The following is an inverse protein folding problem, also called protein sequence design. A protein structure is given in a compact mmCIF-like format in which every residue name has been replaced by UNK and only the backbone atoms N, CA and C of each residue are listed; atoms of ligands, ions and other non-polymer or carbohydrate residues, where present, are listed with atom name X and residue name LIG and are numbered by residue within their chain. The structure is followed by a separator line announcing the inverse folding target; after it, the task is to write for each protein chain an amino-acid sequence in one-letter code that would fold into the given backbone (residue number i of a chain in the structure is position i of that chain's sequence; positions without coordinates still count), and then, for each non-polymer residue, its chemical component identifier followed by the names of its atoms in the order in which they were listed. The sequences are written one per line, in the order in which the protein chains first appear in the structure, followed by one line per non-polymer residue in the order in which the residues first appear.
data_IF_751711415492
#
_entry.id   IF_751711415492
#
_cell.length_a   1.000
_cell.length_b   1.000
_cell.length_c   1.000
_cell.angle_alpha   90.00
_cell.angle_beta   90.00
_cell.angle_gamma   90.00
#
_symmetry.space_group_name_H-M   'P 1'
#
loop_
_entity.id
_entity.type
_entity.pdbx_description
1 polymer ?
#
# COMPACT_ATOMS: atom_id res chain seq x y z
N UNK A 1 -6.18 -17.33 -19.35
CA UNK A 1 -6.99 -16.21 -19.31
C UNK A 1 -5.78 -16.05 -18.25
N UNK A 2 -5.68 -14.45 -18.12
CA UNK A 2 -5.55 -14.07 -16.63
C UNK A 2 -6.16 -13.30 -16.09
N UNK A 3 -6.66 -13.44 -15.33
CA UNK A 3 -7.47 -12.87 -13.99
C UNK A 3 -7.07 -11.25 -13.68
N UNK A 4 -6.31 -10.61 -14.55
CA UNK A 4 -6.12 -9.39 -14.10
C UNK A 4 -7.63 -8.44 -13.58
N UNK A 5 -7.27 -7.69 -12.46
CA UNK A 5 -8.23 -6.76 -11.93
C UNK A 5 -7.90 -5.63 -12.55
N UNK A 6 -8.37 -4.81 -13.55
CA UNK A 6 -7.94 -3.52 -13.86
C UNK A 6 -9.13 -2.41 -13.38
N UNK A 7 -7.93 -1.38 -12.92
CA UNK A 7 -8.67 -0.25 -12.33
C UNK A 7 -8.27 0.81 -12.40
N UNK A 8 -8.76 2.21 -12.43
CA UNK A 8 -8.09 3.37 -13.14
C UNK A 8 -8.74 4.83 -12.30
N UNK A 9 -7.74 5.53 -11.86
CA UNK A 9 -7.93 6.92 -11.61
C UNK A 9 -7.67 7.54 -12.65
N UNK A 10 -6.85 8.83 -12.71
CA UNK A 10 -6.19 8.68 -14.12
C UNK A 10 -5.38 8.24 -15.10
N UNK A 11 -4.95 7.29 -14.30
CA UNK A 11 -3.70 5.99 -14.62
C UNK A 11 -4.56 5.19 -14.55
N UNK A 12 -4.39 3.29 -15.08
CA UNK A 12 -4.29 2.35 -14.91
C UNK A 12 -4.13 1.60 -13.51
N UNK A 13 -4.60 0.92 -13.00
CA UNK A 13 -4.00 0.41 -11.82
C UNK A 13 -3.90 -1.72 -12.11
N UNK A 14 -3.34 -2.16 -12.71
CA UNK A 14 -3.66 -3.18 -13.13
C UNK A 14 -2.91 -4.46 -11.63
N UNK A 15 -3.92 -5.27 -11.75
CA UNK A 15 -4.11 -6.25 -10.37
C UNK A 15 -4.06 -7.73 -10.51
N UNK A 16 -2.83 -8.33 -11.27
CA UNK A 16 -2.52 -9.88 -11.87
C UNK A 16 -2.26 -10.58 -10.73
N UNK A 17 -2.17 -11.62 -10.98
CA UNK A 17 -1.87 -13.04 -9.75
C UNK A 17 -0.08 -12.80 -9.55
N UNK A 18 0.22 -11.82 -10.44
CA UNK A 18 2.29 -11.73 -9.88
C UNK A 18 2.17 -10.46 -9.38
N UNK A 19 1.15 -10.02 -9.27
CA UNK A 19 1.34 -7.98 -7.91
C UNK A 19 1.58 -8.81 -7.06
N UNK A 20 2.24 -7.26 -6.68
CA UNK A 20 2.82 -7.31 -5.26
C UNK A 20 1.04 -7.14 -4.18
N UNK A 21 1.32 -7.08 -2.83
CA UNK A 21 0.07 -6.63 -2.10
C UNK A 21 -0.13 -4.76 -2.43
N UNK A 22 -1.29 -4.75 -2.69
CA UNK A 22 -2.14 -3.19 -2.67
C UNK A 22 -2.52 -3.06 -1.87
N UNK A 23 -2.07 -1.80 -1.10
CA UNK A 23 -1.99 -0.56 -0.04
C UNK A 23 -3.24 0.37 -0.49
N UNK A 24 -4.88 -0.37 -0.09
CA UNK A 24 -6.14 0.70 -0.09
C UNK A 24 -5.98 1.67 1.41
N UNK A 25 -5.52 3.02 1.16
CA UNK A 25 -5.46 3.96 1.79
C UNK A 25 -6.91 4.33 2.77
N UNK A 26 -6.74 3.76 3.94
CA UNK A 26 -8.13 4.29 5.01
C UNK A 26 -8.44 5.65 5.09
N UNK A 27 -7.15 6.63 5.88
CA UNK A 27 -8.03 7.52 6.59
C UNK A 27 -9.00 8.71 5.65
N UNK A 28 -9.53 8.38 4.71
CA UNK A 28 -10.05 9.73 4.39
C UNK A 28 -11.68 8.50 4.63
N UNK A 29 -11.98 8.43 5.65
CA UNK A 29 -12.75 7.64 6.53
C UNK A 29 -13.34 8.60 7.88
N UNK A 30 -14.41 9.19 7.87
CA UNK A 30 -15.32 9.88 8.58
C UNK A 30 -15.26 9.22 9.94
N UNK A 31 -15.91 7.97 9.62
CA UNK A 31 -15.95 6.66 11.10
C UNK A 31 -14.77 6.09 11.74
N UNK A 32 -13.88 6.29 10.55
CA UNK A 32 -12.25 5.82 11.64
C UNK A 32 -11.40 6.54 11.71
N UNK A 33 -11.37 8.00 10.98
CA UNK A 33 -10.24 8.80 11.47
C UNK A 33 -10.71 9.94 12.14
N UNK A 34 -10.41 10.58 13.43
CA UNK A 34 -10.67 11.43 13.98
C UNK A 34 -10.45 12.75 13.15
N UNK A 35 -9.01 12.97 12.58
CA UNK A 35 -8.78 14.15 11.77
C UNK A 35 -9.31 14.37 11.05
N UNK A 36 -9.79 13.03 10.08
CA UNK A 36 -10.69 13.35 8.90
C UNK A 36 -12.07 13.87 9.14
N UNK A 37 -12.73 13.09 10.04
CA UNK A 37 -13.59 13.76 10.58
C UNK A 37 -13.99 15.56 11.12
N UNK A 38 -12.93 15.70 11.66
CA UNK A 38 -12.58 16.72 12.10
C UNK A 38 -12.83 17.66 10.60
N UNK A 39 -11.98 17.47 10.04
CA UNK A 39 -12.04 18.61 8.77
C UNK A 39 -13.29 18.70 7.89
N UNK A 40 -14.03 17.16 7.90
CA UNK A 40 -15.62 17.25 7.34
C UNK A 40 -16.35 17.97 7.93
N UNK A 41 -16.48 17.76 8.92
CA UNK A 41 -17.59 18.21 9.82
C UNK A 41 -17.60 19.91 9.98
N UNK A 42 -16.02 20.38 9.53
CA UNK A 42 -15.91 21.59 9.52
C UNK A 42 -16.25 22.73 8.32
N UNK A 43 -16.50 21.83 7.49
CA UNK A 43 -16.43 21.73 6.15
C UNK A 43 -14.82 22.10 5.36
N UNK A 44 -13.85 21.67 6.07
CA UNK A 44 -12.63 21.94 5.98
C UNK A 44 -12.14 20.75 5.03
N UNK A 45 -12.74 21.28 3.23
CA UNK A 45 -12.17 20.33 2.47
C UNK A 45 -10.49 20.50 1.94
N UNK A 46 -10.16 21.56 2.16
CA UNK A 46 -8.83 21.77 1.58
C UNK A 46 -7.77 21.01 2.85
N UNK A 47 -8.08 20.66 3.87
CA UNK A 47 -7.53 19.92 5.01
C UNK A 47 -7.56 18.46 4.50
N UNK A 48 -8.78 18.13 3.99
CA UNK A 48 -9.13 16.97 3.62
C UNK A 48 -8.90 16.40 2.45
N UNK A 49 -8.09 16.91 1.36
CA UNK A 49 -7.44 16.95 0.57
C UNK A 49 -6.11 16.23 0.83
N UNK A 50 -5.40 17.25 1.50
CA UNK A 50 -4.01 17.04 2.05
C UNK A 50 -4.04 15.54 2.70
N UNK A 51 -5.26 14.86 3.16
CA UNK A 51 -5.25 13.88 4.02
C UNK A 51 -4.98 12.40 2.57
N UNK A 52 -5.39 12.82 2.20
CA UNK A 52 -5.74 11.66 0.79
C UNK A 52 -4.92 12.21 0.03
N UNK A 53 -4.04 13.13 -0.46
CA UNK A 53 -2.83 13.57 -1.12
C UNK A 53 -1.52 13.13 -0.16
N UNK A 54 -1.46 12.79 1.16
CA UNK A 54 -1.05 12.35 2.24
C UNK A 54 -0.31 10.81 1.90
N UNK A 55 -1.65 10.51 1.60
CA UNK A 55 -1.61 8.46 1.37
C UNK A 55 -1.49 8.11 0.08
N UNK A 56 -1.79 8.90 -0.87
CA UNK A 56 -1.14 8.46 -2.14
C UNK A 56 0.15 8.88 -1.92
N UNK A 57 0.92 9.94 -1.90
CA UNK A 57 2.44 9.85 -1.59
C UNK A 57 3.56 8.90 -0.13
N UNK A 58 2.02 8.44 0.23
CA UNK A 58 2.71 7.36 1.29
C UNK A 58 2.82 6.42 0.36
N UNK A 59 2.48 5.74 -0.60
CA UNK A 59 2.22 4.44 -1.09
C UNK A 59 0.70 3.77 -1.44
N UNK A 60 -0.22 4.45 -1.19
CA UNK A 60 -1.20 4.08 -1.53
C UNK A 60 -1.62 4.15 -2.82
N UNK A 61 -2.16 2.58 -3.31
CA UNK A 61 -2.46 2.59 -4.88
C UNK A 61 -3.93 2.54 -4.95
N UNK A 62 -4.82 2.41 -4.06
CA UNK A 62 -6.44 3.11 -4.03
C UNK A 62 -6.51 4.03 -2.75
N UNK A 63 -7.16 5.34 -2.98
CA UNK A 63 -8.34 5.38 -2.03
C UNK A 63 -9.73 5.18 -1.46
N UNK A 64 -9.62 4.76 -0.18
CA UNK A 64 -11.42 4.61 0.25
C UNK A 64 -11.49 5.79 0.97
N UNK A 65 -12.94 5.99 0.86
CA UNK A 65 -13.42 7.22 0.66
C UNK A 65 -15.01 6.58 1.63
N UNK A 66 -15.14 7.04 2.71
CA UNK A 66 -16.18 6.98 3.63
C UNK A 66 -16.71 8.43 4.30
N UNK A 67 -18.05 8.66 4.22
CA UNK A 67 -18.60 9.98 4.58
C UNK A 67 -19.65 9.52 4.95
N UNK A 68 -19.62 8.19 5.80
CA UNK A 68 -20.98 7.96 6.91
C UNK A 68 -20.88 8.60 8.00
N UNK A 69 -21.65 9.44 8.29
CA UNK A 69 -21.86 9.97 9.71
C UNK A 69 -23.46 10.41 10.08
N UNK A 70 -23.72 10.38 11.30
CA UNK A 70 -24.96 10.57 11.61
C UNK A 70 -25.47 12.73 11.16
N UNK A 71 -24.50 13.00 11.66
CA UNK A 71 -24.81 14.79 11.30
C UNK A 71 -24.72 15.22 10.20
N UNK A 72 -24.21 14.32 9.11
CA UNK A 72 -23.62 14.79 7.96
C UNK A 72 -24.42 14.01 6.77
N UNK A 73 -24.88 14.83 5.92
CA UNK A 73 -25.84 14.47 4.85
C UNK A 73 -24.14 13.72 3.85
N UNK A 74 -24.15 12.26 4.27
CA UNK A 74 -23.05 11.26 3.37
C UNK A 74 -23.09 11.58 2.01
N UNK A 75 -24.31 11.66 1.54
CA UNK A 75 -24.68 11.61 -0.37
C UNK A 75 -23.94 12.70 -0.95
N UNK A 76 -24.04 13.85 0.21
CA UNK A 76 -23.85 14.97 -0.63
C UNK A 76 -21.98 15.52 -0.38
N UNK A 77 -21.44 14.91 0.89
CA UNK A 77 -20.58 15.24 1.12
C UNK A 77 -19.56 14.32 0.32
N UNK A 78 -19.91 13.04 0.04
CA UNK A 78 -19.44 11.66 -1.00
C UNK A 78 -19.29 12.55 -2.18
N UNK A 79 -20.06 12.93 -2.53
CA UNK A 79 -20.07 13.63 -4.18
C UNK A 79 -19.41 15.26 -4.41
N UNK A 80 -19.14 16.26 -3.11
CA UNK A 80 -18.13 17.19 -3.04
C UNK A 80 -16.76 16.44 -2.93
N UNK A 81 -16.85 15.83 -2.04
CA UNK A 81 -14.98 15.38 -1.78
C UNK A 81 -15.04 14.67 -2.93
N UNK A 82 -15.15 14.04 -3.45
CA UNK A 82 -15.12 13.15 -4.84
C UNK A 82 -15.30 13.98 -5.95
N UNK A 83 -15.60 15.30 -6.23
CA UNK A 83 -15.43 15.57 -7.08
C UNK A 83 -14.07 16.64 -7.20
N UNK A 84 -13.96 17.15 -5.74
CA UNK A 84 -12.37 18.09 -5.48
C UNK A 84 -11.17 17.39 -5.63
N UNK A 85 -11.18 15.90 -5.44
CA UNK A 85 -9.95 14.90 -5.33
C UNK A 85 -10.08 14.54 -6.81
N UNK A 86 -11.10 14.80 -7.88
CA UNK A 86 -10.94 14.54 -9.22
C UNK A 86 -9.78 15.52 -9.56
N UNK A 87 -9.86 17.07 -9.48
CA UNK A 87 -9.16 18.12 -9.75
C UNK A 87 -7.88 18.26 -9.03
N UNK A 88 -7.54 17.15 -8.54
CA UNK A 88 -6.01 16.98 -8.09
C UNK A 88 -5.33 15.68 -8.40
N UNK A 89 -4.62 15.99 -9.51
CA UNK A 89 -3.36 15.13 -10.12
C UNK A 89 -3.09 14.31 -9.45
N UNK A 90 -2.62 14.63 -8.35
CA UNK A 90 -1.47 13.80 -7.19
C UNK A 90 -2.37 12.78 -7.00
N UNK A 91 -3.82 12.88 -6.80
CA UNK A 91 -4.85 11.98 -6.26
C UNK A 91 -5.33 11.37 -6.73
N UNK A 92 -5.67 12.06 -8.16
CA UNK A 92 -6.92 11.40 -9.19
C UNK A 92 -6.25 10.11 -9.92
N UNK A 93 -4.99 10.14 -9.86
CA UNK A 93 -4.08 9.03 -10.48
C UNK A 93 -4.25 7.89 -10.18
N UNK A 94 -4.82 8.04 -9.18
CA UNK A 94 -5.02 6.57 -8.45
C UNK A 94 -6.32 6.41 -8.05
N UNK A 95 -7.11 5.12 -8.53
CA UNK A 95 -8.69 4.60 -8.41
C UNK A 95 -9.04 4.70 -6.70
N UNK A 96 -10.30 5.09 -6.82
CA UNK A 96 -10.96 5.28 -5.16
C UNK A 96 -11.38 3.94 -5.13
N UNK A 97 -11.87 3.62 -4.37
CA UNK A 97 -12.85 2.76 -3.35
C UNK A 97 -13.97 3.37 -2.87
N UNK A 98 -15.16 3.42 -3.03
CA UNK A 98 -16.04 4.42 -2.26
C UNK A 98 -17.02 3.54 -1.57
N UNK A 99 -16.80 3.76 -0.42
CA UNK A 99 -17.30 3.10 0.80
C UNK A 99 -18.53 4.10 1.86
N UNK A 100 -19.28 3.27 2.10
CA UNK A 100 -20.50 3.12 2.19
C UNK A 100 -21.24 2.43 2.66
N UNK A 101 -22.09 2.05 4.38
CA UNK A 101 -23.45 1.25 4.37
C UNK A 101 -24.81 1.16 3.58
N UNK A 102 -24.90 2.65 2.92
CA UNK A 102 -26.05 3.05 2.40
C UNK A 102 -25.90 3.01 0.65
N UNK A 103 -26.69 2.23 -0.01
CA UNK A 103 -26.50 2.30 -1.34
C UNK A 103 -26.85 3.29 -2.31
N UNK A 104 -27.34 4.55 -1.54
CA UNK A 104 -27.60 5.85 -2.49
C UNK A 104 -26.92 6.77 -2.52
N UNK A 105 -25.53 6.46 -1.48
CA UNK A 105 -24.65 6.94 -1.54
C UNK A 105 -23.15 6.49 -2.42
N UNK A 106 -23.06 5.09 -2.73
CA UNK A 106 -22.69 4.50 -3.26
C UNK A 106 -22.47 4.57 -4.67
N UNK A 107 -23.85 4.90 -5.23
CA UNK A 107 -24.73 5.33 -6.41
C UNK A 107 -23.96 6.44 -6.44
N UNK A 108 -24.26 7.19 -5.88
CA UNK A 108 -23.78 8.86 -6.09
C UNK A 108 -22.49 9.47 -6.16
N UNK A 109 -21.54 8.42 -5.39
CA UNK A 109 -20.05 7.93 -5.35
C UNK A 109 -19.87 7.72 -7.35
N UNK A 110 -20.50 6.16 -7.38
CA UNK A 110 -20.24 5.97 -8.63
C UNK A 110 -20.49 7.04 -10.25
N UNK A 111 -21.30 7.83 -9.62
CA UNK A 111 -21.63 8.72 -10.81
C UNK A 111 -21.12 10.09 -10.68
N UNK A 112 -19.87 9.96 -9.44
CA UNK A 112 -18.81 11.34 -10.01
C UNK A 112 -16.99 10.72 -10.21
N UNK A 113 -17.11 9.79 -9.96
CA UNK A 113 -15.85 8.73 -10.47
C UNK A 113 -15.85 8.76 -12.34
N UNK A 114 -14.49 9.17 -12.64
CA UNK A 114 -14.25 8.69 -14.07
C UNK A 114 -14.12 7.62 -14.45
N UNK A 115 -12.86 7.09 -13.62
CA UNK A 115 -11.98 6.20 -13.77
C UNK A 115 -13.08 4.56 -13.43
N UNK A 116 -12.75 3.10 -13.20
CA UNK A 116 -13.03 2.18 -12.78
C UNK A 116 -12.82 2.21 -11.35
N UNK A 117 -13.54 2.71 -10.42
CA UNK A 117 -13.68 2.70 -8.92
C UNK A 117 -13.91 1.19 -8.66
N UNK A 118 -13.72 1.16 -7.04
CA UNK A 118 -13.97 -0.37 -6.40
C UNK A 118 -15.35 0.54 -5.50
N UNK A 119 -16.34 -0.33 -5.06
CA UNK A 119 -17.15 -0.08 -4.57
C UNK A 119 -16.98 -1.20 -2.43
N UNK A 120 -17.18 -0.75 -1.62
CA UNK A 120 -17.27 -0.86 -0.74
C UNK A 120 -18.17 -0.37 0.41
N UNK A 121 -19.39 -1.66 0.13
CA UNK A 121 -19.09 -3.06 -0.18
C UNK A 121 -20.87 -3.41 -0.58
N UNK A 122 -21.15 -4.54 -1.21
CA UNK A 122 -22.21 -5.23 -1.37
C UNK A 122 -22.27 -6.76 -0.20
N UNK A 123 -23.21 -6.90 -0.14
CA UNK A 123 -23.37 -8.13 0.46
C UNK A 123 -24.93 -8.80 0.56
N UNK A 124 -24.94 -10.16 1.11
CA UNK A 124 -26.20 -10.72 1.72
C UNK A 124 -27.33 -10.64 2.27
N UNK A 125 -26.43 -9.50 3.36
CA UNK A 125 -27.36 -9.12 4.60
C UNK A 125 -28.81 -8.63 3.76
N UNK A 126 -28.76 -8.27 3.14
CA UNK A 126 -30.55 -7.80 3.19
C UNK A 126 -31.10 -8.85 1.98
N UNK A 127 -30.43 -10.36 1.84
CA UNK A 127 -31.27 -11.12 0.78
C UNK A 127 -30.43 -11.58 -0.31
N UNK A 128 -30.19 -12.41 -0.89
CA UNK A 128 -29.66 -12.64 -2.42
C UNK A 128 -30.58 -12.03 -3.08
N UNK A 129 -31.44 -11.16 -3.17
CA UNK A 129 -32.55 -10.75 -4.51
C UNK A 129 -31.77 -9.16 -4.36
N UNK A 130 -31.70 -8.79 -3.37
CA UNK A 130 -30.79 -7.31 -3.31
C UNK A 130 -29.61 -7.05 -3.80
N UNK A 131 -29.00 -8.18 -3.24
CA UNK A 131 -27.82 -8.30 -3.79
C UNK A 131 -27.20 -8.40 -5.03
N UNK A 132 -27.56 -9.14 -5.92
CA UNK A 132 -28.12 -9.56 -7.17
C UNK A 132 -28.58 -8.55 -8.05
N UNK A 133 -29.70 -7.35 -7.27
CA UNK A 133 -30.27 -6.14 -8.12
C UNK A 133 -28.80 -5.61 -7.67
N UNK A 134 -28.23 -5.15 -6.58
CA UNK A 134 -26.63 -4.18 -6.47
C UNK A 134 -25.82 -4.67 -7.39
N UNK A 135 -25.40 -5.89 -7.42
CA UNK A 135 -24.12 -6.71 -8.20
C UNK A 135 -24.99 -5.85 -10.06
N UNK A 136 -25.74 -6.26 -10.46
CA UNK A 136 -26.09 -5.62 -12.07
C UNK A 136 -25.84 -4.54 -12.64
N UNK A 137 -26.39 -3.95 -11.16
CA UNK A 137 -25.80 -2.41 -10.56
C UNK A 137 -24.56 -1.80 -11.28
N UNK A 138 -24.02 -2.37 -10.28
CA UNK A 138 -22.41 -2.43 -9.98
C UNK A 138 -21.56 -2.88 -11.72
N UNK A 139 -22.31 -3.92 -12.13
CA UNK A 139 -21.92 -4.29 -13.77
C UNK A 139 -22.17 -3.35 -14.63
N UNK A 140 -23.58 -2.44 -14.58
CA UNK A 140 -23.57 -1.47 -15.45
C UNK A 140 -23.04 -0.32 -15.56
N UNK A 141 -22.26 0.01 -14.31
CA UNK A 141 -21.25 0.83 -13.87
C UNK A 141 -19.76 0.72 -14.42
N UNK A 142 -19.50 -0.58 -14.71
CA UNK A 142 -18.04 -1.03 -15.14
C UNK A 142 -17.49 -1.24 -13.30
N UNK A 143 -18.11 -1.07 -12.26
CA UNK A 143 -16.93 -0.60 -11.27
C UNK A 143 -16.71 -2.61 -10.35
N UNK A 144 -15.50 -2.56 -10.03
CA UNK A 144 -15.01 -3.99 -8.77
C UNK A 144 -15.83 -4.22 -8.07
N UNK A 145 -15.92 -4.76 -7.12
CA UNK A 145 -17.03 -4.86 -5.87
C UNK A 145 -16.36 -5.80 -4.68
N UNK A 146 -16.01 -5.05 -3.78
CA UNK A 146 -16.00 -5.64 -2.36
C UNK A 146 -17.08 -6.39 -1.76
N UNK A 147 -16.90 -7.69 -1.57
CA UNK A 147 -18.14 -8.60 -1.55
C UNK A 147 -17.19 -9.10 0.34
N UNK A 148 -18.61 -8.58 1.11
CA UNK A 148 -18.32 -8.81 2.39
C UNK A 148 -18.85 -10.16 2.56
N UNK A 149 -17.94 -10.77 3.60
CA UNK A 149 -18.40 -12.07 3.82
C UNK A 149 -19.67 -12.03 5.27
N UNK A 150 -20.84 -11.64 4.82
CA UNK A 150 -22.26 -11.19 5.28
C UNK A 150 -23.86 -11.95 4.44
N UNK A 151 -24.52 -12.66 5.03
CA UNK A 151 -25.07 -13.12 4.57
C UNK A 151 -26.39 -13.02 5.50
N UNK A 152 -27.75 -13.54 5.35
CA UNK A 152 -29.12 -13.37 6.11
C UNK A 152 -29.19 -13.77 7.69
N UNK A 153 -27.80 -14.53 7.56
CA UNK A 153 -28.06 -15.09 9.12
C UNK A 153 -26.49 -14.24 10.35
N UNK A 154 -25.62 -13.01 9.12
CA UNK A 154 -25.15 -12.39 9.95
C UNK A 154 -23.53 -12.51 9.25
N UNK A 155 -22.59 -11.38 9.96
CA UNK A 155 -21.13 -11.53 9.84
C UNK A 155 -20.69 -13.01 9.74
N UNK A 156 -19.73 -13.16 8.80
CA UNK A 156 -19.02 -14.89 8.85
C UNK A 156 -17.98 -14.38 9.94
N UNK A 157 -17.74 -14.30 11.21
CA UNK A 157 -17.34 -14.82 12.06
C UNK A 157 -16.11 -16.69 12.11
N UNK A 158 -16.63 -17.66 12.34
CA UNK A 158 -15.37 -18.43 12.02
C UNK A 158 -15.16 -18.63 10.35
N UNK A 159 -14.21 -19.60 9.75
CA UNK A 159 -13.79 -20.50 8.91
C UNK A 159 -14.53 -20.60 8.18
N UNK A 160 -15.09 -21.74 8.56
CA UNK A 160 -16.64 -22.35 7.63
C UNK A 160 -17.56 -21.18 7.16
N UNK A 161 -17.90 -20.48 8.00
CA UNK A 161 -19.09 -19.59 7.58
C UNK A 161 -18.41 -18.51 6.58
N UNK A 162 -17.25 -18.32 6.92
CA UNK A 162 -16.67 -17.33 5.64
C UNK A 162 -16.59 -18.24 4.40
N UNK A 163 -15.79 -19.45 4.23
CA UNK A 163 -15.49 -19.45 2.71
C UNK A 163 -17.28 -20.41 2.04
N UNK A 164 -18.37 -20.43 3.12
CA UNK A 164 -19.43 -20.55 2.85
C UNK A 164 -20.43 -19.76 2.15
N UNK A 165 -20.21 -18.32 2.47
CA UNK A 165 -20.42 -16.92 2.48
C UNK A 165 -19.81 -16.48 1.31
N UNK A 166 -18.43 -16.83 0.77
CA UNK A 166 -17.99 -16.24 -0.35
C UNK A 166 -17.98 -17.60 -1.88
N UNK A 167 -17.90 -18.67 -1.47
CA UNK A 167 -18.43 -19.49 -2.24
C UNK A 167 -19.60 -19.32 -2.81
N UNK A 168 -20.77 -19.15 -2.00
CA UNK A 168 -22.40 -18.81 -2.27
C UNK A 168 -22.33 -17.61 -3.28
N UNK A 169 -21.45 -16.56 -2.51
CA UNK A 169 -21.62 -14.66 -3.14
C UNK A 169 -20.42 -15.31 -4.77
N UNK A 170 -20.15 -16.17 -4.60
CA UNK A 170 -19.18 -16.44 -6.20
C UNK A 170 -20.31 -16.58 -7.07
N UNK A 171 -20.68 -17.63 -6.92
CA UNK A 171 -22.12 -19.18 -7.89
C UNK A 171 -23.14 -18.04 -7.97
N UNK A 172 -23.25 -16.71 -7.50
CA UNK A 172 -24.90 -15.84 -7.55
C UNK A 172 -24.23 -15.02 -8.59
N UNK A 173 -22.58 -13.96 -7.97
CA UNK A 173 -22.20 -13.25 -8.82
C UNK A 173 -21.93 -13.57 -10.45
N UNK A 174 -20.84 -14.89 -10.71
CA UNK A 174 -20.39 -15.12 -11.17
C UNK A 174 -21.51 -16.14 -12.54
N UNK A 175 -22.47 -17.08 -12.18
CA UNK A 175 -23.13 -17.59 -12.71
C UNK A 175 -24.62 -16.97 -12.99
N UNK A 176 -25.27 -16.54 -11.96
CA UNK A 176 -26.16 -15.73 -12.31
C UNK A 176 -26.29 -14.06 -12.98
N UNK A 177 -25.46 -13.26 -12.53
CA UNK A 177 -25.23 -11.78 -12.71
C UNK A 177 -24.22 -12.21 -13.76
N UNK A 178 -23.63 -13.13 -14.81
CA UNK A 178 -22.31 -13.19 -15.01
C UNK A 178 -21.21 -11.68 -15.18
N UNK A 179 -20.87 -11.62 -13.49
CA UNK A 179 -19.87 -10.11 -13.12
C UNK A 179 -18.24 -11.25 -13.47
N UNK A 180 -18.05 -10.54 -14.09
CA UNK A 180 -16.30 -10.80 -13.88
C UNK A 180 -15.65 -11.39 -12.58
N UNK A 181 -15.08 -11.83 -12.66
CA UNK A 181 -14.73 -12.99 -11.13
C UNK A 181 -13.65 -12.31 -11.04
N UNK A 182 -12.85 -10.72 -11.90
CA UNK A 182 -11.68 -10.81 -11.58
C UNK A 182 -11.91 -9.45 -10.95
N UNK A 183 -13.34 -8.70 -10.96
CA UNK A 183 -13.60 -7.81 -10.48
C UNK A 183 -14.46 -8.00 -8.95
N UNK A 184 -14.52 -9.64 -8.45
CA UNK A 184 -14.79 -9.51 -7.37
C UNK A 184 -13.34 -9.89 -6.24
N UNK A 185 -13.83 -8.59 -4.76
CA UNK A 185 -12.82 -8.75 -3.77
C UNK A 185 -13.96 -9.05 -2.65
N UNK A 186 -13.50 -10.65 -2.35
CA UNK A 186 -13.78 -10.88 -1.03
C UNK A 186 -13.15 -9.90 0.11
N UNK A 187 -13.75 -10.20 1.15
CA UNK A 187 -13.71 -9.01 2.76
C UNK A 187 -13.80 -10.67 4.00
N UNK A 188 -13.60 -11.45 3.62
CA UNK A 188 -13.42 -12.60 5.09
C UNK A 188 -14.25 -12.15 6.66
N UNK A 189 -13.95 -10.44 6.62
CA UNK A 189 -14.23 -9.60 7.56
C UNK A 189 -13.22 -9.87 8.55
N UNK A 190 -11.48 -8.86 8.61
CA UNK A 190 -11.08 -8.78 9.61
C UNK A 190 -11.54 -8.10 11.19
N UNK A 191 -11.58 -8.96 12.38
CA UNK A 191 -12.39 -8.61 13.64
C UNK A 191 -11.40 -8.10 14.42
N UNK A 192 -11.55 -8.00 15.55
CA UNK A 192 -10.41 -7.70 16.49
C UNK A 192 -10.00 -8.53 17.43
N UNK A 193 -8.65 -9.11 17.86
CA UNK A 193 -8.27 -9.78 18.16
C UNK A 193 -7.58 -9.58 19.28
N UNK A 194 -7.25 -10.29 20.69
CA UNK A 194 -7.13 -10.59 22.01
C UNK A 194 -8.45 -9.36 23.05
N UNK A 195 -9.62 -9.57 22.83
CA UNK A 195 -10.68 -9.04 23.35
C UNK A 195 -10.79 -9.30 24.70
N UNK A 196 -10.17 -10.57 24.89
CA UNK A 196 -10.54 -10.99 26.42
C UNK A 196 -11.90 -12.28 26.46
N UNK A 197 -12.07 -12.47 25.77
CA UNK A 197 -13.18 -13.48 24.75
C UNK A 197 -12.77 -14.65 24.43
N UNK A 198 -12.39 -15.73 24.41
CA UNK A 198 -11.97 -17.00 23.57
C UNK A 198 -12.27 -17.36 22.54
N UNK A 199 -13.87 -17.07 22.17
CA UNK A 199 -14.25 -17.04 21.02
C UNK A 199 -13.85 -16.40 20.20
N UNK A 200 -12.95 -15.31 19.97
CA UNK A 200 -12.22 -14.30 19.71
C UNK A 200 -10.97 -14.51 19.02
N UNK A 201 -10.03 -15.81 19.66
CA UNK A 201 -8.65 -15.52 20.05
C UNK A 201 -8.17 -16.25 18.57
N UNK A 202 -9.31 -16.97 17.77
CA UNK A 202 -9.45 -17.46 16.25
C UNK A 202 -9.51 -16.77 15.02
N UNK A 203 -9.60 -15.94 15.48
CA UNK A 203 -10.43 -14.66 14.01
C UNK A 203 -9.31 -14.56 12.98
N UNK A 204 -8.14 -14.25 13.63
CA UNK A 204 -6.95 -14.01 13.21
C UNK A 204 -6.85 -15.11 12.05
N UNK A 205 -6.84 -16.59 12.73
CA UNK A 205 -6.55 -17.64 11.82
C UNK A 205 -7.26 -18.35 10.72
N UNK A 206 -8.43 -17.34 11.07
CA UNK A 206 -10.39 -18.05 10.61
C UNK A 206 -9.78 -17.30 9.19
N UNK A 207 -9.63 -15.56 9.33
CA UNK A 207 -9.34 -14.84 7.88
C UNK A 207 -7.91 -15.27 7.19
N UNK A 208 -7.23 -15.51 7.79
CA UNK A 208 -5.85 -16.34 7.06
C UNK A 208 -6.24 -17.25 5.90
N UNK A 209 -6.71 -18.46 7.14
CA UNK A 209 -7.00 -19.94 6.26
C UNK A 209 -8.58 -19.38 4.93
N UNK A 210 -9.66 -18.32 5.74
CA UNK A 210 -10.29 -18.33 4.23
C UNK A 210 -9.98 -17.46 2.99
N UNK A 211 -8.57 -16.61 3.46
CA UNK A 211 -7.92 -16.24 2.30
C UNK A 211 -7.33 -17.22 1.17
N UNK A 212 -7.02 -18.22 1.97
CA UNK A 212 -6.26 -19.07 1.24
C UNK A 212 -7.01 -20.29 0.78
N UNK A 213 -7.69 -20.24 1.15
CA UNK A 213 -9.41 -20.96 0.25
C UNK A 213 -9.92 -20.23 -0.18
N UNK A 214 -9.91 -19.23 -0.57
CA UNK A 214 -10.91 -18.48 -1.76
C UNK A 214 -9.57 -18.39 -2.77
N UNK A 215 -8.53 -17.77 -2.36
CA UNK A 215 -7.53 -17.65 -3.48
C UNK A 215 -7.43 -19.56 -4.04
N UNK A 216 -7.46 -20.41 -3.63
CA UNK A 216 -7.36 -21.57 -4.28
C UNK A 216 -8.42 -21.90 -4.79
N UNK A 217 -9.85 -21.97 -4.39
CA UNK A 217 -10.95 -22.65 -5.00
C UNK A 217 -12.25 -21.24 -5.84
N UNK A 218 -11.92 -20.02 -5.84
CA UNK A 218 -12.74 -18.86 -6.37
C UNK A 218 -11.62 -18.64 -7.32
N UNK A 219 -11.69 -18.73 -8.66
CA UNK A 219 -10.77 -18.79 -9.91
C UNK A 219 -10.90 -17.00 -10.20
N UNK A 220 -9.64 -16.50 -10.50
CA UNK A 220 -9.89 -14.94 -10.55
C UNK A 220 -10.29 -14.00 -9.49
N UNK A 221 -11.22 -14.29 -8.38
CA UNK A 221 -11.32 -13.59 -7.42
C UNK A 221 -10.36 -12.82 -6.17
N UNK A 222 -10.30 -11.56 -5.82
CA UNK A 222 -9.19 -11.28 -5.23
C UNK A 222 -10.14 -11.26 -3.57
N UNK A 223 -9.01 -10.77 -2.56
CA UNK A 223 -9.28 -10.68 -1.46
C UNK A 223 -8.84 -9.56 -0.68
N UNK A 224 -9.64 -8.87 0.59
CA UNK A 224 -9.34 -7.52 1.09
C UNK A 224 -9.46 -7.28 2.45
N UNK A 225 -9.08 -6.96 2.96
CA UNK A 225 -9.71 -6.75 4.71
C UNK A 225 -9.41 -5.54 5.31
N UNK A 226 -10.10 -5.22 6.16
CA UNK A 226 -9.95 -3.96 7.30
C UNK A 226 -8.91 -4.11 8.32
N UNK A 227 -7.66 -3.78 7.97
CA UNK A 227 -6.56 -4.26 8.97
C UNK A 227 -6.63 -3.73 10.06
N UNK A 228 -6.96 -2.56 10.29
CA UNK A 228 -7.09 -1.61 11.44
C UNK A 228 -7.68 -1.96 12.01
N UNK A 229 -8.71 -2.85 12.27
CA UNK A 229 -9.89 -3.17 12.70
C UNK A 229 -9.33 -4.74 13.71
N UNK A 230 -8.38 -5.36 13.64
CA UNK A 230 -7.87 -6.14 14.25
C UNK A 230 -7.07 -5.95 15.93
N UNK A 231 -6.99 -4.69 15.69
CA UNK A 231 -5.79 -3.60 16.51
C UNK A 231 -6.45 -3.12 17.37
N UNK A 232 -8.17 -2.84 17.70
CA UNK A 232 -9.20 -2.50 18.06
C UNK A 232 -8.87 -2.28 19.47
N UNK A 233 -8.49 -3.58 20.39
CA UNK A 233 -8.10 -3.70 21.83
C UNK A 233 -7.32 -3.46 22.07
N UNK A 234 -6.33 -2.95 21.12
CA UNK A 234 -5.03 -1.96 21.73
C UNK A 234 -4.86 -0.65 21.40
N UNK A 235 -6.19 0.09 21.20
CA UNK A 235 -6.56 1.73 20.64
C UNK A 235 -5.72 2.59 21.78
N UNK A 236 -5.22 3.54 21.68
CA UNK A 236 -4.29 4.63 22.36
C UNK A 236 -2.63 3.83 22.51
N UNK A 237 -2.47 2.54 22.07
CA UNK A 237 -1.02 2.00 22.04
C UNK A 237 -0.44 1.69 20.82
N UNK A 238 -0.19 2.63 19.41
CA UNK A 238 0.22 2.51 18.27
C UNK A 238 1.06 1.85 18.14
N UNK A 239 2.31 1.95 18.69
CA UNK A 239 3.29 1.07 18.82
C UNK A 239 3.31 -0.63 18.67
N UNK A 240 2.15 -0.81 19.56
CA UNK A 240 1.63 -2.26 19.92
C UNK A 240 0.47 -2.98 18.22
N UNK A 241 -0.31 -1.43 17.96
CA UNK A 241 -1.35 -1.79 16.84
C UNK A 241 0.01 -1.98 15.75
N UNK A 242 0.62 -1.14 15.25
CA UNK A 242 1.44 -1.47 14.31
C UNK A 242 2.26 -2.51 13.88
N UNK A 243 2.80 -3.03 15.30
CA UNK A 243 3.14 -4.07 15.11
C UNK A 243 2.36 -5.33 14.93
N UNK A 244 1.37 -6.08 14.90
CA UNK A 244 -0.17 -6.62 14.73
C UNK A 244 -0.36 -6.42 13.65
N UNK A 245 -0.36 -5.04 12.98
CA UNK A 245 -0.77 -5.09 11.76
C UNK A 245 0.46 -5.87 10.64
N UNK A 246 1.60 -5.41 10.85
CA UNK A 246 3.06 -6.06 10.35
C UNK A 246 2.91 -7.44 10.25
N UNK A 247 2.96 -8.34 11.49
CA UNK A 247 2.74 -9.58 11.53
C UNK A 247 1.56 -10.25 11.01
N UNK A 248 0.08 -9.49 11.28
CA UNK A 248 -1.12 -10.30 10.33
C UNK A 248 -0.87 -9.86 8.87
N UNK A 249 -0.22 -8.81 8.28
CA UNK A 249 -0.06 -8.71 6.62
C UNK A 249 0.99 -9.95 6.96
N UNK A 250 2.10 -9.83 7.27
CA UNK A 250 2.93 -10.81 6.60
C UNK A 250 2.45 -12.36 6.28
N UNK A 251 1.79 -12.99 7.06
CA UNK A 251 1.38 -14.13 6.82
C UNK A 251 0.19 -14.09 6.20
N UNK A 252 -1.07 -13.06 6.03
CA UNK A 252 -2.19 -12.91 5.48
C UNK A 252 -1.64 -12.88 3.76
N UNK A 253 -0.79 -12.30 3.26
CA UNK A 253 -0.06 -11.99 2.37
C UNK A 253 0.40 -13.46 1.66
N UNK A 254 1.41 -14.20 2.43
CA UNK A 254 1.80 -15.86 2.45
C UNK A 254 0.79 -16.37 1.84
N UNK A 255 -0.53 -16.08 2.75
CA UNK A 255 -1.70 -17.14 2.20
C UNK A 255 -2.70 -16.18 1.08
N UNK A 256 -1.85 -15.25 0.38
CA UNK A 256 -2.59 -15.29 -0.78
C UNK A 256 -3.44 -13.50 -0.65
N UNK A 257 -3.53 -12.87 0.00
CA UNK A 257 -3.58 -11.47 0.34
C UNK A 257 -3.39 -10.33 -0.56
N UNK A 258 -4.33 -10.17 -1.36
CA UNK A 258 -4.34 -9.23 -2.66
C UNK A 258 -4.11 -7.94 -1.93
N UNK A 259 -4.97 -7.24 -1.43
CA UNK A 259 -5.26 -5.65 -0.91
C UNK A 259 -5.27 -5.65 0.46
N UNK A 260 -5.11 -4.54 0.83
CA UNK A 260 -6.05 -4.51 2.36
C UNK A 260 -6.37 -3.02 2.53
N UNK A 261 -7.16 -2.27 3.61
CA UNK A 261 -7.40 -1.32 4.03
C UNK A 261 -6.32 -0.59 5.24
N UNK A 262 -5.42 0.00 4.82
CA UNK A 262 -4.46 0.14 6.04
C UNK A 262 -4.43 1.70 6.19
N UNK A 263 -3.17 2.00 7.16
CA UNK A 263 -3.00 3.56 7.01
C UNK A 263 -1.00 3.42 6.58
N UNK A 264 -1.52 2.94 5.45
CA UNK A 264 -0.14 2.64 4.58
C UNK A 264 1.48 3.36 5.32
N UNK A 265 1.45 4.53 5.72
CA UNK A 265 2.29 4.57 6.53
C UNK A 265 3.08 4.75 8.24
N UNK A 266 2.44 3.59 8.18
CA UNK A 266 2.39 2.90 9.60
C UNK A 266 2.60 1.39 9.57
N UNK A 267 2.88 0.98 8.44
CA UNK A 267 3.32 -0.69 8.37
C UNK A 267 4.43 -0.70 8.61
N UNK A 268 5.05 -1.40 9.42
CA UNK A 268 6.43 -1.57 9.53
C UNK A 268 7.16 -2.76 9.12
N UNK A 269 8.32 -3.37 9.24
CA UNK A 269 9.31 -4.26 8.36
C UNK A 269 9.62 -5.19 9.47
N UNK A 270 8.47 -6.36 9.12
CA UNK A 270 8.65 -7.75 10.10
C UNK A 270 9.64 -8.25 10.47
N UNK A 271 10.96 -8.18 9.59
CA UNK A 271 12.36 -8.64 10.25
C UNK A 271 12.93 -7.63 11.00
N UNK A 272 11.83 -6.54 11.00
CA UNK A 272 12.77 -5.13 12.30
C UNK A 272 11.60 -5.32 13.50
N UNK A 273 10.85 -5.96 13.51
CA UNK A 273 10.24 -5.83 14.63
C UNK A 273 11.08 -5.88 15.95
N UNK A 274 10.76 -5.72 17.26
CA UNK A 274 11.65 -6.03 18.34
C UNK A 274 10.94 -7.73 18.32
N UNK A 275 12.15 -8.26 18.45
CA UNK A 275 11.56 -9.69 18.56
C UNK A 275 10.72 -10.47 19.91
N UNK A 276 10.90 -10.07 21.27
CA UNK A 276 9.89 -10.01 21.64
C UNK A 276 8.51 -10.23 21.77
N UNK A 277 8.49 -8.39 21.17
CA UNK A 277 7.09 -8.17 20.24
C UNK A 277 6.70 -8.33 19.94
N UNK A 278 7.24 -9.10 18.30
CA UNK A 278 6.54 -9.86 17.07
C UNK A 278 6.03 -11.24 17.60
N UNK A 279 6.55 -11.99 18.79
CA UNK A 279 6.27 -13.48 19.05
C UNK A 279 5.29 -13.23 19.42
N UNK A 280 4.92 -12.38 20.48
CA UNK A 280 3.85 -12.17 21.47
C UNK A 280 2.40 -11.59 20.02
N UNK A 281 3.21 -10.79 19.15
CA UNK A 281 1.66 -10.25 17.92
C UNK A 281 1.92 -11.64 17.29
N UNK A 282 2.89 -12.83 16.72
CA UNK A 282 2.13 -13.96 16.25
C UNK A 282 1.57 -14.92 17.14
N UNK A 283 1.82 -14.99 18.42
CA UNK A 283 0.83 -15.90 19.04
C UNK A 283 -0.64 -15.52 18.89
N UNK A 284 -0.86 -14.29 18.93
CA UNK A 284 -1.98 -13.59 19.06
C UNK A 284 -2.41 -13.60 17.82
N UNK A 285 -2.22 -13.25 17.04
CA UNK A 285 -2.53 -13.37 15.62
C UNK A 285 -2.60 -14.82 14.96
N UNK A 286 -1.70 -15.94 15.14
CA UNK A 286 -1.85 -17.08 14.95
C UNK A 286 -2.50 -17.78 15.77
N UNK A 287 -3.09 -17.65 17.38
CA UNK A 287 -3.67 -18.12 18.18
C UNK A 287 -2.55 -19.32 18.81
N UNK A 288 -1.54 -19.21 18.85
CA UNK A 288 -0.36 -20.33 18.60
C UNK A 288 -0.42 -20.92 20.18
N UNK A 289 -1.01 -20.18 21.68
CA UNK A 289 -1.14 -20.37 22.53
C UNK A 289 -2.47 -19.80 23.62
N UNK A 290 -2.94 -20.53 24.30
CA UNK A 290 -3.88 -20.13 24.98
C UNK A 290 -4.05 -18.88 25.71
N UNK A 291 -2.55 -18.55 26.56
CA UNK A 291 -2.18 -17.38 27.45
C UNK A 291 -1.95 -16.54 26.45
N UNK A 292 -1.83 -16.25 24.93
CA UNK A 292 -1.72 -14.71 23.83
C UNK A 292 -2.00 -13.92 24.34
N UNK A 293 -3.17 -13.73 24.90
CA UNK A 293 -3.78 -12.48 24.93
C UNK A 293 -3.60 -11.93 26.49
N UNK A 294 -2.70 -12.55 27.17
CA UNK A 294 -2.74 -12.23 29.04
C UNK A 294 -2.00 -11.63 28.13
N UNK A 295 -0.69 -12.36 28.16
CA UNK A 295 0.73 -12.37 27.40
C UNK A 295 0.83 -10.65 26.52
N UNK A 296 0.00 -10.70 25.97
CA UNK A 296 0.38 -9.40 24.99
C UNK A 296 -0.66 -8.43 25.45
N UNK A 297 -1.16 -8.11 26.58
CA UNK A 297 -2.11 -7.17 27.07
C UNK A 297 -1.02 -7.19 28.09
N UNK A 298 -0.52 -7.28 29.32
CA UNK A 298 1.17 -7.20 29.63
C UNK A 298 1.99 -6.52 29.16
N UNK A 299 2.30 -7.28 28.74
CA UNK A 299 3.50 -6.48 27.16
C UNK A 299 2.80 -5.26 27.04
N UNK A 300 1.78 -5.10 26.64
CA UNK A 300 1.16 -3.53 25.90
C UNK A 300 1.32 -2.94 26.99
N UNK A 301 1.01 -2.93 28.36
CA UNK A 301 1.24 -2.34 29.84
C UNK A 301 2.38 -1.39 29.42
N UNK A 302 3.21 -2.56 29.93
CA UNK A 302 4.49 -2.09 29.92
C UNK A 302 5.52 -1.08 28.76
N UNK A 303 4.64 -1.24 27.45
CA UNK A 303 4.90 -0.81 26.39
C UNK A 303 4.23 0.67 26.41
N UNK A 304 3.03 0.99 26.91
CA UNK A 304 2.30 1.99 27.27
C UNK A 304 3.02 2.71 28.59
N UNK A 305 3.25 2.19 29.49
CA UNK A 305 3.38 3.18 30.75
C UNK A 305 5.20 3.29 30.81
N UNK A 306 5.89 3.19 29.87
CA UNK A 306 7.28 3.67 28.96
C UNK A 306 6.83 5.27 28.58
N UNK A 307 5.77 6.05 29.21
CA UNK A 307 5.84 7.56 28.90
C UNK A 307 6.77 8.18 29.04
N UNK A 308 7.87 7.68 28.74
CA UNK A 308 9.20 8.25 28.02
C UNK A 308 8.75 9.39 26.97
N UNK A 309 8.58 10.37 26.92
CA UNK A 309 8.83 10.72 25.62
C UNK A 309 9.69 10.32 24.66
N UNK A 310 9.43 9.97 23.54
CA UNK A 310 10.34 8.82 22.14
C UNK A 310 11.42 9.94 22.41
N UNK A 311 12.03 9.36 23.07
CA UNK A 311 13.70 9.89 22.73
C UNK A 311 13.93 8.85 21.18
N UNK A 312 14.12 9.46 20.52
CA UNK A 312 14.20 8.81 19.25
C UNK A 312 15.57 7.76 19.39
N UNK A 313 15.35 6.35 19.62
CA UNK A 313 16.12 5.60 19.54
C UNK A 313 17.42 6.21 19.03
N UNK A 314 18.52 6.49 18.99
CA UNK A 314 19.61 7.15 18.12
C UNK A 314 20.93 6.27 18.50
N UNK A 315 20.45 5.39 18.93
CA UNK A 315 21.89 3.95 19.14
C UNK A 315 22.33 3.85 17.80
N UNK A 316 21.77 3.72 16.91
CA UNK A 316 22.23 3.74 15.48
C UNK A 316 22.85 4.69 14.65
N UNK A 317 23.19 6.16 15.75
CA UNK A 317 23.74 7.37 15.12
C UNK A 317 25.12 7.22 15.92
N UNK A 318 25.68 6.02 16.51
CA UNK A 318 26.78 5.70 17.15
C UNK A 318 27.52 4.79 15.87
N UNK A 319 27.03 3.86 14.82
CA UNK A 319 27.19 3.16 14.42
C UNK A 319 27.88 4.06 12.93
N UNK A 320 28.98 3.22 12.17
CA UNK A 320 30.16 4.05 11.19
C UNK A 320 29.11 4.56 10.03
N UNK A 321 29.76 5.76 9.14
CA UNK A 321 28.56 6.50 8.50
C UNK A 321 27.82 5.27 7.08
N UNK A 322 28.55 4.43 6.99
CA UNK A 322 28.08 4.09 5.77
C UNK A 322 27.33 3.09 6.37
N UNK A 323 27.30 2.56 7.56
CA UNK A 323 26.09 1.77 8.68
C UNK A 323 24.46 2.46 8.86
N UNK A 324 25.01 3.64 8.93
CA UNK A 324 23.77 5.09 9.21
C UNK A 324 22.88 5.04 8.19
N UNK A 325 24.20 5.23 6.46
CA UNK A 325 23.35 5.61 5.66
C UNK A 325 22.40 4.40 5.08
N UNK A 326 23.11 3.15 5.13
CA UNK A 326 22.18 1.78 5.19
C UNK A 326 21.41 1.79 5.97
N UNK A 327 21.01 2.11 7.46
CA UNK A 327 20.10 2.12 8.41
C UNK A 327 18.83 3.06 7.86
N UNK A 328 19.16 4.77 7.80
CA UNK A 328 18.41 5.75 7.56
C UNK A 328 17.62 4.96 5.99
N UNK A 329 17.86 4.65 5.15
CA UNK A 329 17.77 4.07 3.96
C UNK A 329 16.62 2.63 4.17
N UNK A 330 17.12 1.87 4.64
CA UNK A 330 15.70 0.90 5.30
C UNK A 330 14.98 1.36 5.55
N UNK A 331 15.17 2.00 6.63
CA UNK A 331 13.84 2.87 7.73
C UNK A 331 13.26 4.29 7.06
N UNK A 332 13.59 4.05 5.98
CA UNK A 332 13.36 5.73 5.25
C UNK A 332 13.62 7.10 6.03
N UNK A 333 14.39 7.19 7.04
CA UNK A 333 14.70 8.37 7.56
C UNK A 333 15.49 9.75 6.82
N UNK A 334 14.78 10.40 7.14
CA UNK A 334 15.23 11.52 5.90
C UNK A 334 15.99 12.31 6.71
N UNK A 335 15.92 12.80 8.14
CA UNK A 335 16.46 13.67 8.91
C UNK A 335 17.80 13.86 9.03
N UNK A 336 19.07 12.65 9.08
CA UNK A 336 20.24 12.76 9.20
C UNK A 336 21.28 12.54 7.83
N UNK A 337 20.27 12.54 6.48
CA UNK A 337 20.66 11.73 5.20
C UNK A 337 21.59 12.95 4.30
N UNK A 338 21.49 13.72 4.98
CA UNK A 338 22.55 15.01 3.94
C UNK A 338 23.67 14.75 4.47
N UNK A 339 23.42 14.68 5.93
CA UNK A 339 24.85 15.02 6.68
C UNK A 339 26.17 13.97 6.59
N UNK A 340 24.99 12.14 6.91
CA UNK A 340 25.81 11.40 6.77
C UNK A 340 26.39 11.17 5.13
N UNK A 341 25.56 11.68 4.33
CA UNK A 341 26.30 11.29 3.07
C UNK A 341 27.43 12.75 2.63
N UNK A 342 27.14 13.61 3.13
CA UNK A 342 28.65 14.89 3.75
C UNK A 342 29.93 13.92 4.15
N UNK A 343 29.18 13.40 5.22
CA UNK A 343 30.25 12.86 6.74
C UNK A 343 31.36 11.63 5.56
N UNK A 344 30.27 10.53 4.67
CA UNK A 344 30.61 9.42 4.04
C UNK A 344 31.61 9.81 2.81
N UNK A 345 31.16 11.09 2.43
CA UNK A 345 31.74 11.55 0.99
C UNK A 345 33.19 12.19 1.46
N UNK A 346 33.59 12.84 2.76
CA UNK A 346 34.76 13.02 3.46
C UNK A 346 35.69 12.30 2.85
N UNK A 347 35.22 10.47 3.16
CA UNK A 347 36.17 9.53 3.54
C UNK A 347 36.20 8.29 2.54
N UNK A 348 35.62 8.86 1.22
CA UNK A 348 35.90 8.29 -0.34
C UNK A 348 36.95 9.47 -0.96
N UNK A 349 37.55 9.06 -1.78
CA UNK A 349 38.28 9.87 -3.11
C UNK A 349 37.59 10.20 -3.87
N UNK A 350 36.21 9.43 -4.08
CA UNK A 350 35.10 10.36 -5.18
C UNK A 350 34.08 10.18 -4.44
N UNK A 351 33.14 11.00 -4.60
CA UNK A 351 32.02 11.55 -3.61
C UNK A 351 30.96 10.38 -4.39
N UNK A 352 31.34 9.73 -6.39
CA UNK A 352 30.26 8.83 -6.61
C UNK A 352 30.42 7.17 -5.79
N UNK A 353 31.46 7.25 -5.16
CA UNK A 353 31.86 5.96 -4.42
C UNK A 353 30.64 5.98 -3.21
N UNK A 354 30.09 7.25 -2.90
CA UNK A 354 29.55 7.14 -1.59
C UNK A 354 27.81 6.78 -2.14
N UNK A 355 27.77 6.94 -3.34
CA UNK A 355 26.16 6.55 -3.93
C UNK A 355 26.94 4.80 -4.11
N UNK A 356 27.93 4.03 -5.03
CA UNK A 356 27.78 3.01 -5.47
C UNK A 356 28.52 2.35 -4.71
N UNK A 357 28.01 2.28 -3.29
CA UNK A 357 28.89 1.58 -2.44
C UNK A 357 27.97 1.50 -1.13
N UNK A 358 27.95 2.75 -0.25
CA UNK A 358 26.96 2.48 1.35
C UNK A 358 25.18 2.85 0.73
N UNK A 359 25.35 3.78 0.05
CA UNK A 359 23.54 4.09 -0.66
C UNK A 359 23.06 2.52 -1.35
N UNK A 360 24.19 2.11 -2.29
CA UNK A 360 23.37 1.12 -3.34
C UNK A 360 23.12 -0.52 -2.08
N UNK A 361 24.37 -0.24 -1.54
CA UNK A 361 23.90 -1.43 -0.19
C UNK A 361 23.09 -1.42 0.58
N UNK A 362 22.52 -0.58 0.89
CA UNK A 362 21.33 -0.03 1.30
C UNK A 362 19.71 0.00 0.27
N UNK A 363 19.48 -0.17 -0.65
CA UNK A 363 18.91 -0.33 -1.40
C UNK A 363 18.87 -1.60 -1.70
N UNK A 364 19.78 -2.19 -1.79
CA UNK A 364 20.02 -3.98 -2.35
C UNK A 364 19.15 -4.47 -0.62
N UNK A 365 19.34 -4.52 0.19
CA UNK A 365 18.46 -4.46 1.31
C UNK A 365 16.91 -4.42 1.16
N UNK A 366 16.64 -3.26 0.74
CA UNK A 366 15.08 -2.48 0.66
C UNK A 366 14.48 -3.61 -0.59
N UNK A 367 15.42 -3.67 -1.61
CA UNK A 367 15.09 -4.81 -2.80
C UNK A 367 14.46 -6.18 -2.21
N UNK A 368 15.70 -6.72 -1.59
CA UNK A 368 15.68 -8.20 -0.79
C UNK A 368 14.14 -8.42 -0.37
N UNK A 369 13.89 -7.39 1.31
CA UNK A 369 13.08 -7.37 1.72
C UNK A 369 11.95 -7.36 0.80
N UNK A 370 11.51 -6.49 0.07
CA UNK A 370 10.29 -6.18 -0.76
C UNK A 370 10.27 -7.38 -1.57
N UNK A 371 11.18 -7.83 -2.42
CA UNK A 371 11.11 -9.19 -2.91
C UNK A 371 10.76 -10.44 -1.93
N UNK A 372 10.99 -10.64 -0.66
CA UNK A 372 10.54 -11.71 0.06
C UNK A 372 9.30 -11.26 0.79
N UNK A 373 8.81 -10.35 0.45
CA UNK A 373 7.13 -9.66 0.79
C UNK A 373 7.26 -9.19 2.34
N UNK A 374 8.48 -9.20 2.65
CA UNK A 374 8.70 -8.12 3.98
C UNK A 374 8.80 -6.99 4.09
N UNK A 375 8.86 -6.54 3.26
CA UNK A 375 8.88 -4.64 2.49
C UNK A 375 7.67 -4.39 2.16
N UNK A 376 6.94 -3.35 2.26
CA UNK A 376 5.77 -2.88 1.14
C UNK A 376 6.27 -1.99 0.59
N UNK A 377 5.15 -1.91 -0.57
CA UNK A 377 5.78 -0.77 -1.48
C UNK A 377 5.42 0.91 -0.75
N UNK A 378 4.93 1.45 -0.20
CA UNK A 378 4.93 2.55 0.86
C UNK A 378 6.05 2.98 1.65
N UNK A 379 7.23 1.50 2.16
CA UNK A 379 8.36 1.31 2.57
C UNK A 379 9.35 1.56 1.64
N UNK A 380 9.33 1.04 0.26
CA UNK A 380 10.07 1.37 -0.91
C UNK A 380 10.44 2.46 -1.23
N UNK A 381 9.03 3.24 -1.80
CA UNK A 381 8.70 4.54 -1.78
C UNK A 381 9.48 5.83 -0.44
N UNK A 382 9.16 5.16 0.36
CA UNK A 382 10.29 5.89 1.38
C UNK A 382 11.20 6.05 1.46
N UNK A 383 12.02 4.76 1.22
CA UNK A 383 13.38 4.42 0.92
C UNK A 383 13.89 5.05 -0.20
N UNK A 384 13.41 5.16 -1.29
CA UNK A 384 14.03 5.78 -2.47
C UNK A 384 13.77 7.47 -2.68
N UNK A 385 12.73 8.12 -2.13
CA UNK A 385 12.99 9.43 -0.97
C UNK A 385 14.37 9.69 -0.07
N UNK A 386 14.41 9.02 0.32
CA UNK A 386 15.63 8.88 1.30
C UNK A 386 16.67 9.49 0.08
N UNK A 387 16.97 8.07 -0.42
CA UNK A 387 18.04 7.96 -1.20
C UNK A 387 18.65 9.31 -2.31
N UNK A 388 17.14 9.66 -3.07
CA UNK A 388 17.56 10.54 -3.53
C UNK A 388 17.46 12.22 -3.31
N UNK A 389 17.04 12.01 -2.03
CA UNK A 389 17.83 12.85 -0.84
C UNK A 389 19.56 13.55 -0.64
N UNK A 390 19.81 12.18 -0.25
CA UNK A 390 21.37 11.85 -0.08
C UNK A 390 21.95 12.12 -1.73
N UNK A 391 21.73 11.89 -2.76
CA UNK A 391 21.94 11.56 -4.20
C UNK A 391 22.08 13.14 -4.75
N UNK A 392 20.98 14.14 -4.38
CA UNK A 392 21.00 15.20 -4.32
C UNK A 392 21.50 16.25 -4.11
N UNK A 393 22.27 15.77 -2.97
CA UNK A 393 23.70 16.57 -1.60
C UNK A 393 24.96 15.83 -2.46
N UNK A 394 24.73 15.11 -3.11
CA UNK A 394 26.38 14.90 -3.83
C UNK A 394 26.44 15.21 -5.06
N UNK A 395 25.42 15.24 -5.85
CA UNK A 395 25.67 15.94 -7.09
C UNK A 395 26.26 17.05 -7.29
N UNK A 396 26.52 18.06 -6.84
CA UNK A 396 27.40 19.60 -6.81
C UNK A 396 28.84 18.61 -6.85
N UNK A 397 29.37 18.02 -5.99
CA UNK A 397 30.28 17.60 -5.42
C UNK A 397 31.37 17.08 -6.56
N UNK A 398 29.98 16.15 -7.15
CA UNK A 398 30.07 15.03 -8.47
C UNK A 398 30.69 15.77 -9.66
N UNK A 399 29.93 16.80 -9.78
CA UNK A 399 29.88 17.59 -11.06
C UNK A 399 31.44 18.99 -10.85
N UNK A 400 32.05 19.57 -9.65
CA UNK A 400 32.85 19.56 -9.42
C UNK A 400 34.30 19.22 -9.67
N UNK A 401 34.02 17.89 -9.39
CA UNK A 401 35.28 16.91 -9.71
C UNK A 401 35.24 16.42 -10.96
N UNK A 402 34.21 16.58 -11.31
CA UNK A 402 34.39 15.91 -13.11
C UNK A 402 35.06 17.53 -13.65
N UNK A 403 34.76 19.10 -13.33
CA UNK A 403 35.47 19.68 -13.82
C UNK A 403 36.67 19.98 -13.54
N UNK A 404 37.28 19.53 -12.56
CA UNK A 404 38.36 19.67 -11.90
C UNK A 404 39.44 18.53 -12.63
N UNK A 405 38.64 16.97 -12.97
CA UNK A 405 39.94 16.15 -13.55
C UNK A 405 39.95 16.03 -15.50
N UNK A 406 38.89 17.53 -15.76
CA UNK A 406 38.52 17.37 -17.39
C UNK A 406 38.27 16.11 -17.79
N UNK A 407 37.48 15.27 -17.15
CA UNK A 407 37.22 13.85 -17.60
C UNK A 407 35.71 13.96 -17.71
N UNK A 408 35.06 13.96 -18.95
CA UNK A 408 33.64 14.01 -18.91
C UNK A 408 33.16 12.28 -18.04
N UNK A 409 32.23 12.24 -17.05
CA UNK A 409 31.98 11.68 -16.00
C UNK A 409 31.93 10.39 -16.92
N UNK A 410 32.38 9.05 -16.67
CA UNK A 410 31.86 7.75 -16.93
C UNK A 410 30.60 7.23 -16.20
N UNK A 411 29.82 7.27 -16.53
CA UNK A 411 28.46 6.58 -16.35
C UNK A 411 28.40 5.50 -16.01
N UNK A 412 28.09 4.46 -15.53
CA UNK A 412 28.14 3.05 -15.82
C UNK A 412 27.16 2.47 -16.78
N UNK A 413 26.63 2.82 -17.47
CA UNK A 413 26.45 2.74 -18.61
C UNK A 413 25.20 4.09 -18.92
N UNK A 414 24.55 3.99 -20.11
CA UNK A 414 23.51 4.72 -20.83
C UNK A 414 22.45 3.77 -21.14
N UNK A 415 21.29 4.03 -20.83
CA UNK A 415 19.67 3.29 -20.73
C UNK A 415 18.84 4.15 -21.33
N UNK A 416 18.19 3.72 -21.93
CA UNK A 416 17.02 3.91 -22.87
C UNK A 416 16.11 4.00 -22.04
N UNK A 417 14.96 4.16 -21.47
CA UNK A 417 14.00 3.68 -20.79
C UNK A 417 12.90 4.66 -21.75
N UNK A 418 11.78 3.60 -21.89
CA UNK A 418 9.83 4.19 -23.05
C UNK A 418 9.15 2.94 -22.52
N UNK A 419 8.04 3.62 -22.46
CA UNK A 419 6.97 2.67 -21.90
C UNK A 419 6.51 2.50 -23.40
N UNK A 420 6.06 1.68 -23.89
CA UNK A 420 5.64 1.01 -24.99
C UNK A 420 4.60 1.49 -26.08
N UNK A 421 4.34 1.42 -27.15
CA UNK A 421 3.44 2.29 -27.90
C UNK A 421 2.00 1.26 -27.72
N UNK A 422 0.94 1.96 -26.95
CA UNK A 422 -0.25 1.36 -26.43
C UNK A 422 -0.22 1.56 -25.33
N UNK A 423 0.82 1.79 -24.29
CA UNK A 423 1.11 1.26 -22.84
C UNK A 423 1.25 2.69 -22.81
N UNK A 424 0.77 3.32 -21.28
CA UNK A 424 0.45 4.23 -20.61
C UNK A 424 1.15 4.16 -19.33
N UNK A 425 1.31 3.26 -18.72
CA UNK A 425 1.81 2.89 -17.42
C UNK A 425 3.57 3.22 -17.67
N UNK A 426 3.95 4.06 -16.54
CA UNK A 426 5.11 4.73 -15.96
C UNK A 426 5.47 4.66 -14.85
N UNK A 427 4.76 4.28 -14.23
CA UNK A 427 5.17 3.90 -12.68
C UNK A 427 6.60 3.12 -11.99
N UNK A 428 6.34 1.65 -12.89
CA UNK A 428 7.22 1.34 -12.86
C UNK A 428 8.62 1.53 -13.53
N UNK A 429 8.44 2.11 -14.51
CA UNK A 429 9.35 2.50 -15.32
C UNK A 429 10.40 3.34 -15.12
N UNK A 430 9.45 4.43 -13.97
CA UNK A 430 9.73 5.92 -13.41
C UNK A 430 10.53 5.89 -11.99
N UNK A 431 10.06 4.65 -11.14
CA UNK A 431 11.35 3.93 -10.75
C UNK A 431 12.11 3.71 -11.12
N UNK A 432 12.47 2.45 -11.67
CA UNK A 432 13.53 2.12 -12.51
C UNK A 432 14.55 3.20 -13.18
N UNK A 433 13.63 4.13 -13.69
CA UNK A 433 14.81 5.20 -14.03
C UNK A 433 14.99 6.07 -12.86
N UNK A 434 14.93 6.21 -11.99
CA UNK A 434 14.88 6.89 -10.45
C UNK A 434 16.04 5.72 -9.92
N UNK A 435 15.88 4.87 -9.88
CA UNK A 435 16.58 4.03 -9.17
C UNK A 435 17.96 3.94 -10.09
N UNK A 436 18.32 3.79 -11.22
CA UNK A 436 18.76 4.03 -12.09
C UNK A 436 19.59 5.39 -11.96
N UNK A 437 18.94 5.90 -12.01
CA UNK A 437 19.81 7.74 -11.68
C UNK A 437 20.50 7.76 -10.64
N UNK A 438 19.94 7.02 -9.34
CA UNK A 438 20.56 6.70 -8.15
C UNK A 438 21.66 6.28 -8.14
N UNK A 439 21.73 5.28 -9.02
CA UNK A 439 22.58 4.23 -9.27
C UNK A 439 23.87 4.81 -10.17
N UNK A 440 24.18 5.96 -11.02
CA UNK A 440 25.05 6.75 -12.02
C UNK A 440 25.37 6.00 -13.57
N UNK A 441 24.04 5.66 -13.81
CA UNK A 441 23.32 5.77 -14.95
C UNK A 441 22.53 6.75 -16.04
N UNK A 442 23.24 6.83 -16.67
CA UNK A 442 22.58 8.01 -17.55
C UNK A 442 21.21 7.23 -18.60
N UNK A 443 20.14 8.16 -17.59
CA UNK A 443 18.56 7.51 -18.07
C UNK A 443 18.42 8.68 -19.18
N UNK A 444 17.92 7.94 -20.25
CA UNK A 444 17.20 8.97 -21.58
C UNK A 444 15.61 8.04 -21.25
N UNK A 445 14.96 8.81 -20.36
CA UNK A 445 13.41 8.17 -20.99
C UNK A 445 13.22 8.99 -22.05
N UNK A 446 12.10 8.17 -22.81
CA UNK A 446 11.03 8.46 -23.74
C UNK A 446 9.80 8.83 -23.35
N UNK A 447 9.24 8.88 -22.05
CA UNK A 447 8.25 8.75 -21.92
C UNK A 447 7.35 7.65 -22.16
N UNK A 448 6.38 7.82 -22.09
CA UNK A 448 5.07 6.69 -22.87
C UNK A 448 4.05 7.03 -24.42
N UNK A 449 4.07 5.43 -24.71
CA UNK A 449 3.13 5.15 -26.22
C UNK A 449 4.34 5.30 -26.98
N UNK A 450 5.20 4.69 -26.64
CA UNK A 450 6.46 5.10 -27.69
C UNK A 450 6.77 3.85 -28.49
N UNK A 451 6.57 4.74 -30.03
CA UNK A 451 6.70 3.68 -31.57
C UNK A 451 8.22 3.01 -31.23
N UNK A 452 8.55 1.69 -31.54
CA UNK A 452 9.46 0.50 -31.39
C UNK A 452 10.64 1.49 -32.90
N UNK A 453 10.32 2.28 -33.52
CA UNK A 453 11.30 2.55 -34.48
C UNK A 453 11.98 3.87 -33.85
N UNK A 454 10.91 4.96 -32.82
CA UNK A 454 11.78 5.67 -31.95
C UNK A 454 12.41 5.24 -30.68
N UNK A 455 12.10 4.24 -30.39
CA UNK A 455 13.37 3.61 -29.40
C UNK A 455 14.22 3.11 -29.77
N UNK A 456 14.32 2.33 -30.79
CA UNK A 456 15.42 2.35 -31.49
C UNK A 456 16.68 3.20 -32.30
N UNK A 457 15.89 4.26 -32.86
CA UNK A 457 16.95 5.20 -32.87
C UNK A 457 17.28 6.12 -32.21
N UNK A 458 16.65 6.02 -30.80
CA UNK A 458 17.09 7.13 -29.34
C UNK A 458 18.35 6.19 -29.49
N UNK A 459 18.19 4.83 -28.70
CA UNK A 459 19.26 3.69 -28.36
C UNK A 459 20.24 4.13 -29.38
N UNK A 460 20.17 4.13 -30.91
CA UNK A 460 21.68 4.21 -31.50
C UNK A 460 21.76 5.97 -31.23
N UNK A 461 21.31 6.26 -31.49
CA UNK A 461 21.59 8.13 -31.87
C UNK A 461 22.60 8.68 -30.19
N UNK A 462 22.23 7.98 -29.11
CA UNK A 462 22.32 8.38 -27.82
C UNK A 462 23.78 7.14 -27.86
N UNK A 463 24.27 6.23 -28.36
CA UNK A 463 24.66 5.18 -28.12
C UNK A 463 24.41 4.42 -26.60
N UNK A 464 23.31 4.78 -26.27
CA UNK A 464 22.60 3.56 -25.13
C UNK A 464 23.30 1.85 -25.27
N UNK A 465 23.87 1.28 -24.52
CA UNK A 465 24.60 -0.01 -23.31
C UNK A 465 22.92 -0.56 -23.52
N UNK A 466 21.88 -0.34 -22.54
CA UNK A 466 20.90 -1.12 -22.15
C UNK A 466 19.57 -0.62 -23.14
N UNK A 467 18.24 -1.00 -23.16
CA UNK A 467 16.84 -0.25 -23.59
C UNK A 467 16.33 -1.23 -22.81
N UNK A 468 15.79 -0.73 -21.70
CA UNK A 468 14.51 -0.79 -20.90
C UNK A 468 13.14 -0.85 -21.33
N UNK A 469 12.36 -1.79 -21.18
CA UNK A 469 10.63 -1.30 -21.66
C UNK A 469 9.58 -1.59 -20.71
N UNK A 470 9.02 -0.88 -20.22
CA UNK A 470 7.93 -0.99 -19.78
C UNK A 470 6.45 -1.21 -20.91
#
# INVERSE_FOLDING_TARGET
MSYTLHLSGLEPLEISPESLFVNVGERTNVTGSRAFAKLILNDDYAGAVEVARQQVASGAQIIDVNMDEAMLDSKAAMMKFLNIIATEPDISRVPVMIDSSKWEVIEAGLKCVQGKSVVNSISMKEGEANFIKQARLLRRHGAAAVVMAFDEQGQADTYQRKIDICQRAYTLLVDTVGFPAEDIIFDPNVFALATGLEEHNNYGVDFIEAVRWIKLNLPGAKTSGGISNMSFSFRGNDHVREALHTVFLYHAIKAGLTMGIVNAGQVGIYDQLDPELREHCEDVVLNRREDATERMLLLAEKVKGGGKVRVEDLSWRELPVNERLKHALVKGINTFIVADAEESRQGFERPLQVIEGPLMAGMDVVGDLFGQGKMFLPQVVKSARVMKQAVAHLVPFIEEEKRRLGTKAKTKGKIVLATVKGDVHDIGKNIVAVVLQCNNYEVIDLGVMVACDKILAAAKDSNANIIGLS
#
